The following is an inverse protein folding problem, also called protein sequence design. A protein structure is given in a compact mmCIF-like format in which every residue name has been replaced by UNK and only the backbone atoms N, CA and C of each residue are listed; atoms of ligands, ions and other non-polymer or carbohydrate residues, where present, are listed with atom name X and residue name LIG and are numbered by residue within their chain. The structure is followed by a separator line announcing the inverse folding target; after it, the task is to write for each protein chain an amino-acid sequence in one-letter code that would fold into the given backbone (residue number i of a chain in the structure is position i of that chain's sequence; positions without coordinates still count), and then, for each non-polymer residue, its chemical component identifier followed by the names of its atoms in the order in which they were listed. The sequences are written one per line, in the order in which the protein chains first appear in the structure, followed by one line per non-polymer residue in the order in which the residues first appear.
data_IF_144854802518
#
_entry.id   IF_144854802518
#
_cell.length_a   1.000
_cell.length_b   1.000
_cell.length_c   1.000
_cell.angle_alpha   90.00
_cell.angle_beta   90.00
_cell.angle_gamma   90.00
#
_symmetry.space_group_name_H-M   'P 1'
#
loop_
_entity.id
_entity.type
_entity.pdbx_description
1 polymer ?
#
# COMPACT_ATOMS: atom_id res chain seq x y z
N UNK A 1 -17.60 22.23 17.04
CA UNK A 1 -15.84 22.58 16.83
C UNK A 1 -15.99 21.06 15.70
N UNK A 2 -15.93 21.14 14.19
CA UNK A 2 -15.90 20.08 13.69
C UNK A 2 -14.47 19.80 13.92
N UNK A 3 -13.73 18.28 14.29
CA UNK A 3 -12.75 18.15 14.46
C UNK A 3 -12.26 17.89 12.68
N UNK A 4 -11.44 18.26 11.53
CA UNK A 4 -11.10 18.08 10.50
C UNK A 4 -10.04 17.12 10.46
N UNK A 5 -9.79 16.55 9.35
CA UNK A 5 -8.64 15.64 9.31
C UNK A 5 -7.69 17.03 9.44
N UNK A 6 -6.29 16.88 9.09
CA UNK A 6 -4.86 17.96 9.51
C UNK A 6 -5.08 18.26 7.71
N UNK A 7 -5.32 17.45 6.95
CA UNK A 7 -5.10 17.54 5.33
C UNK A 7 -6.43 18.61 4.99
N UNK A 8 -6.92 18.63 5.91
CA UNK A 8 -8.10 19.70 5.60
C UNK A 8 -7.95 20.73 5.16
N UNK A 9 -6.87 21.03 6.40
CA UNK A 9 -5.97 22.67 6.70
C UNK A 9 -4.46 22.31 5.39
N UNK A 10 -4.17 21.45 4.69
CA UNK A 10 -3.34 21.46 3.74
C UNK A 10 -3.38 22.25 2.47
N UNK A 11 -4.40 22.58 1.94
CA UNK A 11 -4.67 22.95 0.53
C UNK A 11 -3.91 22.40 -0.60
N UNK A 12 -3.55 23.54 -1.28
CA UNK A 12 -2.47 22.81 -1.91
C UNK A 12 -1.09 22.10 -1.60
N UNK A 13 -0.93 22.11 -0.83
CA UNK A 13 0.44 22.23 -0.24
C UNK A 13 0.55 20.46 -0.07
N UNK A 14 -0.48 19.67 -0.07
CA UNK A 14 -0.63 18.09 -0.01
C UNK A 14 -0.42 17.46 -1.38
N UNK A 15 0.65 16.98 -1.43
CA UNK A 15 1.29 16.21 -2.24
C UNK A 15 1.73 14.85 -2.45
N UNK A 16 1.62 14.13 -3.40
CA UNK A 16 2.27 12.57 -3.45
C UNK A 16 3.71 12.57 -3.26
N UNK A 17 4.07 11.99 -1.98
CA UNK A 17 5.13 11.76 -1.57
C UNK A 17 6.53 11.70 -2.57
N UNK A 18 5.94 10.51 -3.86
CA UNK A 18 6.83 10.33 -5.02
C UNK A 18 6.56 10.85 -6.01
N UNK A 19 5.73 11.00 -6.65
CA UNK A 19 5.66 11.93 -7.92
C UNK A 19 5.65 13.55 -7.80
N UNK A 20 5.22 14.17 -6.44
CA UNK A 20 5.41 15.51 -6.15
C UNK A 20 4.05 15.62 -6.50
N UNK A 21 2.66 15.46 -7.31
CA UNK A 21 1.92 15.97 -8.05
C UNK A 21 0.89 16.37 -6.45
N UNK A 22 0.44 17.27 -6.76
CA UNK A 22 -0.84 18.18 -6.00
C UNK A 22 -1.78 16.59 -5.61
N UNK A 23 -2.12 16.78 -4.64
CA UNK A 23 -3.37 15.96 -4.34
C UNK A 23 -4.43 16.75 -4.12
N UNK A 24 -5.77 16.78 -4.11
CA UNK A 24 -7.10 17.32 -4.20
C UNK A 24 -6.94 17.37 -2.49
N UNK A 25 -7.55 18.33 -1.84
CA UNK A 25 -7.30 19.08 -0.27
C UNK A 25 -8.82 17.84 -0.09
N UNK A 26 -8.62 17.07 1.07
CA UNK A 26 -9.68 16.42 1.62
C UNK A 26 -10.62 17.60 2.58
N UNK A 27 -11.49 17.41 2.44
CA UNK A 27 -12.51 18.89 3.64
C UNK A 27 -13.15 18.80 4.32
N UNK A 28 -13.71 17.14 4.42
CA UNK A 28 -14.37 16.39 4.69
C UNK A 28 -14.39 15.07 5.76
N UNK A 29 -14.26 14.80 6.51
CA UNK A 29 -14.16 13.20 7.13
C UNK A 29 -15.12 12.18 6.79
N UNK A 30 -16.21 12.57 6.27
CA UNK A 30 -17.28 11.99 5.22
C UNK A 30 -16.09 11.56 4.00
N UNK A 31 -15.44 12.13 3.63
CA UNK A 31 -14.53 11.83 2.41
C UNK A 31 -13.19 11.18 2.78
N UNK A 32 -13.35 11.22 4.14
CA UNK A 32 -12.31 9.78 4.39
C UNK A 32 -12.44 8.49 5.22
N UNK A 33 -12.03 7.08 5.13
CA UNK A 33 -12.66 5.81 5.12
C UNK A 33 -10.73 4.99 5.42
N UNK A 34 -11.06 4.80 6.26
CA UNK A 34 -9.76 3.42 7.05
C UNK A 34 -10.40 2.15 5.82
N UNK A 35 -10.11 1.68 4.98
CA UNK A 35 -9.92 0.66 4.21
C UNK A 35 -8.52 -0.41 4.49
N UNK A 36 -9.20 -2.12 3.71
CA UNK A 36 -7.60 -2.37 3.36
C UNK A 36 -8.04 -2.97 1.92
N UNK A 37 -6.66 -2.23 1.02
CA UNK A 37 -6.42 -2.55 -0.30
C UNK A 37 -5.39 -3.72 0.04
N UNK A 38 -5.48 -4.55 -0.38
CA UNK A 38 -4.37 -6.01 -0.50
C UNK A 38 -3.55 -6.48 0.52
N UNK A 39 -3.83 -6.26 1.64
CA UNK A 39 -3.72 -6.86 3.04
C UNK A 39 -3.01 -5.50 3.81
N UNK A 40 -3.13 -4.06 3.12
CA UNK A 40 -2.34 -2.97 3.66
C UNK A 40 -3.45 -2.08 3.76
N UNK A 41 -3.47 -1.86 5.18
CA UNK A 41 -4.28 -0.62 5.90
C UNK A 41 -4.13 0.83 5.48
N UNK A 42 -5.11 1.27 5.21
CA UNK A 42 -4.86 2.46 4.54
C UNK A 42 -5.96 3.52 4.09
N UNK A 43 -5.75 4.67 4.69
CA UNK A 43 -6.36 5.56 4.39
C UNK A 43 -6.82 6.03 3.30
N UNK A 44 -7.89 6.29 2.90
CA UNK A 44 -9.09 6.47 1.34
C UNK A 44 -9.78 7.51 1.75
N UNK A 45 -9.06 8.91 0.81
CA UNK A 45 -9.52 10.58 1.08
C UNK A 45 -9.83 10.60 -0.26
N UNK A 46 -11.04 11.17 -0.46
CA UNK A 46 -11.94 11.22 -1.40
C UNK A 46 -12.86 10.77 -2.22
N UNK A 47 -13.11 9.47 -1.44
CA UNK A 47 -13.71 8.31 -2.70
C UNK A 47 -12.03 7.67 -3.60
N UNK A 48 -11.05 7.75 -3.12
CA UNK A 48 -10.10 7.23 -4.11
C UNK A 48 -9.05 8.22 -4.80
N UNK A 49 -9.09 9.21 -4.30
CA UNK A 49 -8.65 10.44 -4.93
C UNK A 49 -6.84 10.37 -4.56
N UNK A 50 -6.58 9.83 -3.26
CA UNK A 50 -5.62 9.18 -3.10
C UNK A 50 -5.22 8.30 -1.45
N UNK A 51 -4.19 8.16 -1.44
CA UNK A 51 -4.21 7.05 -0.54
C UNK A 51 -3.01 7.59 0.71
N UNK A 52 -3.15 6.76 2.12
CA UNK A 52 -2.03 7.61 3.10
C UNK A 52 -2.05 5.67 3.74
N UNK A 53 -0.72 4.91 3.77
CA UNK A 53 -0.77 3.78 4.72
C UNK A 53 -0.74 4.18 6.24
N UNK A 54 -1.66 3.64 6.89
CA UNK A 54 -1.93 3.69 8.14
C UNK A 54 -0.41 3.85 8.81
N UNK A 55 0.03 3.93 10.09
CA UNK A 55 1.63 4.14 10.80
C UNK A 55 2.25 5.39 9.75
N UNK A 56 2.16 6.26 8.37
CA UNK A 56 2.85 6.91 7.67
C UNK A 56 2.23 7.85 7.63
N UNK A 57 2.15 8.94 8.75
CA UNK A 57 1.60 10.23 8.68
C UNK A 57 1.59 11.17 7.72
N UNK A 58 2.93 10.93 6.65
CA UNK A 58 3.35 11.69 5.87
C UNK A 58 3.28 11.01 4.38
N UNK A 59 2.89 10.18 4.19
CA UNK A 59 2.91 8.88 3.21
C UNK A 59 1.97 9.16 2.73
N UNK A 60 1.62 10.26 2.17
CA UNK A 60 0.50 10.51 0.97
C UNK A 60 0.93 10.25 0.07
N UNK A 61 0.39 8.88 -0.79
CA UNK A 61 0.38 8.91 -2.27
C UNK A 61 -0.96 8.90 -3.29
N UNK A 62 -0.44 9.67 -4.49
CA UNK A 62 -1.38 9.46 -5.61
C UNK A 62 -2.18 7.32 -6.06
N UNK A 63 -2.95 7.33 -6.73
CA UNK A 63 -3.35 6.39 -7.01
C UNK A 63 -2.39 5.50 -8.07
N UNK A 64 -2.14 6.57 -9.25
CA UNK A 64 -1.21 5.67 -9.38
C UNK A 64 0.14 4.97 -9.10
N UNK A 65 1.02 6.21 -7.81
CA UNK A 65 1.93 5.47 -7.56
C UNK A 65 1.47 4.47 -6.23
N UNK A 66 0.51 4.20 -5.76
CA UNK A 66 -0.28 3.70 -4.69
C UNK A 66 -0.32 2.06 -5.18
N UNK A 67 -0.56 1.86 -6.06
CA UNK A 67 -1.11 0.95 -7.21
C UNK A 67 0.05 0.32 -7.94
N UNK A 68 0.89 1.22 -8.81
CA UNK A 68 2.51 0.88 -8.72
C UNK A 68 3.25 0.12 -7.94
N UNK A 69 3.36 0.85 -6.81
CA UNK A 69 4.63 0.13 -5.69
C UNK A 69 3.52 -1.35 -5.61
N UNK A 70 2.06 -1.20 -4.80
CA UNK A 70 1.35 -2.12 -4.34
C UNK A 70 1.52 -3.35 -5.38
N UNK A 71 1.90 -3.33 -6.73
CA UNK A 71 1.86 -4.63 -7.57
C UNK A 71 3.46 -4.82 -7.76
N UNK A 72 4.30 -4.01 -7.32
CA UNK A 72 5.61 -4.63 -7.56
C UNK A 72 5.88 -5.24 -5.70
N UNK A 73 5.43 -4.96 -4.74
CA UNK A 73 5.31 -5.74 -3.25
C UNK A 73 4.41 -7.18 -3.82
N UNK A 74 3.74 -7.27 -4.32
CA UNK A 74 2.79 -8.60 -4.76
C UNK A 74 3.38 -9.30 -5.73
N UNK A 75 4.54 -9.10 -6.68
CA UNK A 75 4.94 -9.48 -7.39
C UNK A 75 6.13 -10.12 -7.10
N UNK A 76 6.78 -9.50 -5.96
CA UNK A 76 8.21 -9.87 -5.31
C UNK A 76 7.54 -10.89 -4.44
N UNK A 77 6.63 -10.31 -3.65
CA UNK A 77 6.44 -11.43 -2.49
C UNK A 77 5.50 -12.86 -3.00
N UNK A 78 4.94 -12.65 -4.09
CA UNK A 78 4.98 -14.00 -5.13
C UNK A 78 6.01 -14.73 -5.56
N UNK A 79 7.11 -14.20 -6.22
CA UNK A 79 8.25 -14.60 -6.35
C UNK A 79 8.99 -15.54 -5.19
N UNK A 80 8.78 -15.22 -4.10
CA UNK A 80 9.85 -15.59 -2.61
C UNK A 80 8.85 -16.39 -2.39
N UNK A 81 7.43 -16.60 -2.71
CA UNK A 81 6.55 -17.49 -1.80
C UNK A 81 7.14 -19.13 -3.11
N UNK A 82 7.38 -18.96 -4.12
CA UNK A 82 7.40 -19.35 -5.26
C UNK A 82 8.85 -20.13 -4.94
N UNK A 83 9.97 -19.72 -4.66
CA UNK A 83 11.49 -19.79 -4.98
C UNK A 83 11.64 -20.86 -3.48
N UNK A 84 10.59 -20.14 -2.18
CA UNK A 84 10.44 -21.53 -1.04
C UNK A 84 10.20 -22.52 -1.24
N UNK A 85 9.18 -22.57 -1.94
CA UNK A 85 7.79 -23.94 -2.45
C UNK A 85 9.23 -24.51 -3.19
N UNK A 86 10.01 -24.25 -3.97
CA UNK A 86 10.65 -24.86 -4.67
C UNK A 86 12.16 -25.35 -4.40
N UNK A 87 12.19 -24.91 -3.55
CA UNK A 87 13.85 -25.43 -2.49
C UNK A 87 13.13 -26.10 -1.68
N UNK A 88 11.63 -26.33 -0.75
CA UNK A 88 11.58 -27.14 -0.24
C UNK A 88 10.65 -28.61 -0.69
N UNK A 89 10.35 -28.20 -2.10
CA UNK A 89 10.21 -29.81 -3.10
C UNK A 89 11.72 -30.31 -3.65
N UNK A 90 12.57 -29.85 -3.86
CA UNK A 90 14.12 -30.20 -3.94
C UNK A 90 14.48 -30.73 -2.52
N UNK A 91 14.25 -30.02 -1.20
CA UNK A 91 14.67 -30.96 -0.62
C UNK A 91 14.13 -31.65 0.32
N UNK A 92 12.57 -32.05 -0.04
CA UNK A 92 11.87 -33.45 -0.31
C UNK A 92 12.77 -34.24 -0.96
N UNK A 93 12.69 -34.25 -2.29
CA UNK A 93 12.88 -35.17 -3.02
C UNK A 93 14.73 -35.71 -3.39
N UNK A 94 15.45 -34.62 -2.62
CA UNK A 94 17.04 -34.92 -2.35
C UNK A 94 17.03 -36.04 -1.01
N UNK A 95 16.05 -35.54 -0.25
CA UNK A 95 15.97 -36.62 1.17
C UNK A 95 14.95 -37.96 1.22
N UNK A 96 14.38 -38.21 -0.44
CA UNK A 96 13.64 -39.34 -0.98
C UNK A 96 14.72 -40.36 -1.54
N UNK A 97 15.96 -39.35 -1.96
CA UNK A 97 16.92 -40.02 -3.44
C UNK A 97 18.23 -40.85 -2.42
N UNK A 98 18.19 -40.40 -0.79
CA UNK A 98 19.51 -40.79 -0.56
C UNK A 98 19.29 -41.69 0.72
N UNK A 99 17.38 -42.00 0.90
CA UNK A 99 16.83 -42.97 1.76
C UNK A 99 16.55 -44.32 1.27
N UNK A 100 16.55 -44.34 -0.18
CA UNK A 100 16.57 -45.65 -1.18
C UNK A 100 18.01 -45.86 -1.44
#
# INVERSE_FOLDING_TARGET
MGNAPSEANMGNSLRCCKCHRVLPPCRSYDNYRQDVIHGQHVYVFNGGEYYRQVGCDNAHQCPDCFYKELSQRISESKERAKEQYEKQQRSRQEQQSKHN
#
